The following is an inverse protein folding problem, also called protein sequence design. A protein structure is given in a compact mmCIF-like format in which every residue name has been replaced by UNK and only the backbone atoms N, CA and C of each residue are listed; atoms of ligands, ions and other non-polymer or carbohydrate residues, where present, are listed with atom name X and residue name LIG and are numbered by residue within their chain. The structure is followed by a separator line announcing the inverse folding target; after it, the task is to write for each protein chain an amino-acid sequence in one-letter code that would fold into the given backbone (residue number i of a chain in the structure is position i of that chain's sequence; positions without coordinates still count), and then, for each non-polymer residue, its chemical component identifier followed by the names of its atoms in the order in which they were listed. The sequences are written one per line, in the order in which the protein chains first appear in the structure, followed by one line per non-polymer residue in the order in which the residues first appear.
data_IF_406341547173
#
_entry.id   IF_406341547173
#
_cell.length_a   1.000
_cell.length_b   1.000
_cell.length_c   1.000
_cell.angle_alpha   90.00
_cell.angle_beta   90.00
_cell.angle_gamma   90.00
#
_symmetry.space_group_name_H-M   'P 1'
#
loop_
_entity.id
_entity.type
_entity.pdbx_description
1 polymer ?
#
# COMPACT_ATOMS: atom_id res chain seq x y z
N UNK A 1 9.93 7.59 4.43
CA UNK A 1 11.12 7.82 3.98
C UNK A 1 11.41 6.25 3.83
N UNK A 2 12.68 6.03 3.10
CA UNK A 2 13.01 4.97 2.50
C UNK A 2 13.98 4.38 3.48
N UNK A 3 14.38 3.42 3.69
CA UNK A 3 15.52 2.96 4.64
C UNK A 3 16.37 1.77 3.68
N UNK A 4 17.61 1.49 3.82
CA UNK A 4 18.64 0.65 2.91
C UNK A 4 17.96 -0.72 3.16
N UNK A 5 17.38 -1.61 1.92
CA UNK A 5 16.87 -2.60 1.49
C UNK A 5 15.71 -2.52 1.01
N UNK A 6 14.89 -1.12 1.15
CA UNK A 6 14.00 -1.24 0.83
C UNK A 6 13.84 -1.53 -1.11
N UNK A 7 12.84 -1.08 -1.50
CA UNK A 7 12.90 -1.89 -2.88
C UNK A 7 11.77 -0.77 -3.90
N UNK A 8 12.19 0.61 -4.38
CA UNK A 8 11.56 1.29 -4.99
C UNK A 8 11.92 1.02 -6.54
N UNK A 9 10.67 1.86 -7.50
CA UNK A 9 10.68 1.82 -8.65
C UNK A 9 10.89 3.24 -8.92
N UNK A 10 11.95 3.78 -9.70
CA UNK A 10 12.13 4.60 -10.70
C UNK A 10 11.25 5.09 -11.31
N UNK A 11 10.64 6.45 -11.60
CA UNK A 11 9.51 6.77 -12.08
C UNK A 11 10.20 8.00 -13.09
N UNK A 12 11.23 8.50 -13.25
CA UNK A 12 11.78 9.33 -13.92
C UNK A 12 12.61 9.00 -15.30
N UNK A 13 12.02 7.02 -15.64
CA UNK A 13 12.55 6.99 -16.43
C UNK A 13 11.06 6.44 -17.25
N UNK A 14 10.93 6.44 -18.59
CA UNK A 14 9.72 6.27 -19.70
C UNK A 14 9.30 4.54 -19.47
N UNK A 15 10.18 3.58 -18.52
CA UNK A 15 9.94 2.40 -18.01
C UNK A 15 10.22 2.26 -16.87
N UNK A 16 9.22 2.01 -15.98
CA UNK A 16 9.62 1.78 -14.25
C UNK A 16 10.61 0.59 -14.49
N UNK A 17 11.63 1.17 -13.43
CA UNK A 17 12.81 0.70 -12.98
C UNK A 17 12.89 0.27 -11.82
N UNK A 18 13.18 -1.44 -11.35
CA UNK A 18 12.97 -1.95 -9.66
C UNK A 18 14.28 -1.67 -9.49
N UNK A 19 14.37 -0.72 -7.91
CA UNK A 19 15.95 -0.88 -7.31
C UNK A 19 15.37 -1.20 -5.92
N UNK A 20 16.58 -1.62 -5.56
CA UNK A 20 17.14 -1.23 -3.59
C UNK A 20 17.76 -0.18 -3.59
N UNK A 21 17.31 0.10 -2.53
CA UNK A 21 17.89 0.48 -1.66
C UNK A 21 19.12 0.25 -0.92
N UNK A 22 19.92 0.92 -1.01
CA UNK A 22 21.51 0.80 -0.44
C UNK A 22 22.03 1.41 0.01
N UNK A 23 21.41 3.23 0.35
CA UNK A 23 21.67 4.03 1.34
C UNK A 23 20.56 4.87 1.00
N UNK A 24 20.07 5.71 2.05
CA UNK A 24 19.48 6.93 2.38
C UNK A 24 19.70 7.99 3.14
N UNK A 25 20.15 9.02 2.71
CA UNK A 25 20.60 10.29 3.36
C UNK A 25 19.57 11.66 3.59
N UNK A 26 19.07 11.78 4.95
CA UNK A 26 17.70 12.90 4.66
C UNK A 26 18.65 14.86 4.89
N UNK A 27 18.39 15.04 3.78
CA UNK A 27 18.49 16.83 4.07
C UNK A 27 17.52 17.30 4.20
N UNK A 28 18.01 18.57 4.83
CA UNK A 28 16.71 19.64 5.25
C UNK A 28 16.67 20.16 4.24
N UNK A 29 15.41 21.07 3.50
CA UNK A 29 15.08 21.71 2.69
C UNK A 29 14.30 22.97 2.95
N UNK A 30 14.17 24.21 2.85
CA UNK A 30 13.49 25.15 3.11
C UNK A 30 11.71 24.65 3.43
N UNK A 31 10.95 24.02 2.79
CA UNK A 31 9.88 23.38 2.94
C UNK A 31 10.06 22.42 3.70
N UNK A 32 10.67 21.81 3.81
CA UNK A 32 10.47 20.26 4.67
C UNK A 32 11.90 19.63 4.61
N UNK A 33 11.81 18.16 4.35
CA UNK A 33 12.75 17.46 4.31
C UNK A 33 12.50 16.49 3.12
N UNK A 34 14.17 16.02 2.18
CA UNK A 34 13.94 15.24 1.23
C UNK A 34 15.00 14.15 1.40
N UNK A 35 14.67 12.94 0.92
CA UNK A 35 16.40 12.25 1.12
C UNK A 35 16.56 11.84 -0.22
N UNK A 36 18.14 12.13 -0.51
CA UNK A 36 18.83 11.76 -1.30
C UNK A 36 19.22 10.11 -1.37
N UNK A 37 18.50 9.34 -2.03
CA UNK A 37 18.78 7.51 -2.36
C UNK A 37 19.65 7.00 -3.21
N UNK A 38 20.38 6.47 -2.76
CA UNK A 38 21.56 5.28 -3.73
C UNK A 38 20.99 4.14 -4.08
N UNK A 39 21.10 3.91 -5.12
CA UNK A 39 19.99 2.69 -5.20
C UNK A 39 20.66 1.96 -6.35
N UNK A 40 20.47 1.10 -5.95
CA UNK A 40 21.01 -0.65 -7.00
C UNK A 40 20.26 -0.83 -7.96
N UNK A 41 20.33 -1.08 -9.20
CA UNK A 41 19.70 -0.95 -9.93
C UNK A 41 19.08 -2.95 -10.65
N UNK A 42 18.14 -3.45 -10.30
CA UNK A 42 17.77 -4.57 -10.10
C UNK A 42 17.73 -5.50 -11.64
N UNK A 43 17.76 -4.16 -12.90
CA UNK A 43 17.59 -4.63 -14.00
C UNK A 43 17.59 -3.22 -15.16
N UNK A 44 17.70 -3.44 -15.99
CA UNK A 44 17.75 -2.52 -17.17
C UNK A 44 19.37 -2.57 -17.84
N UNK A 45 19.84 -1.77 -18.29
CA UNK A 45 20.91 -1.93 -19.61
C UNK A 45 22.58 -1.74 -18.57
N UNK A 46 22.38 -1.40 -17.53
CA UNK A 46 22.90 -1.27 -16.50
C UNK A 46 24.52 -1.94 -15.98
N UNK A 47 25.78 -1.56 -16.39
CA UNK A 47 26.65 -3.13 -15.91
C UNK A 47 26.46 -3.19 -14.10
N UNK A 48 26.86 -4.14 -13.74
CA UNK A 48 27.19 -4.66 -12.97
C UNK A 48 27.82 -3.65 -11.69
N UNK A 49 27.04 -3.25 -10.33
CA UNK A 49 27.92 -2.60 -9.27
C UNK A 49 27.39 -0.84 -9.53
N UNK A 50 26.60 -0.88 -11.11
CA UNK A 50 26.02 0.55 -11.01
C UNK A 50 25.46 0.87 -9.62
N UNK A 51 25.76 2.14 -9.34
CA UNK A 51 24.71 2.81 -8.01
C UNK A 51 24.25 4.05 -8.87
N UNK A 52 22.86 4.32 -8.83
CA UNK A 52 21.97 5.43 -8.83
C UNK A 52 21.73 6.57 -8.01
N UNK A 53 21.94 7.85 -7.86
CA UNK A 53 22.02 8.48 -7.49
C UNK A 53 20.22 9.54 -8.07
N UNK A 54 19.50 9.17 -6.57
CA UNK A 54 17.84 9.75 -6.99
C UNK A 54 17.23 10.60 -5.30
N UNK A 55 16.47 11.77 -5.57
CA UNK A 55 16.13 12.31 -4.61
C UNK A 55 14.77 11.30 -4.70
N UNK A 56 13.89 11.08 -3.51
CA UNK A 56 12.61 10.40 -2.78
C UNK A 56 11.69 11.06 -3.71
N UNK A 57 11.55 12.03 -4.04
CA UNK A 57 10.53 12.30 -5.28
C UNK A 57 9.92 11.63 -6.84
N UNK A 58 11.46 11.19 -7.14
CA UNK A 58 11.86 10.42 -8.51
C UNK A 58 11.82 8.75 -8.14
N UNK A 59 11.49 8.51 -7.01
CA UNK A 59 11.19 7.02 -7.08
C UNK A 59 9.79 6.93 -6.47
N UNK A 60 8.86 5.57 -6.62
CA UNK A 60 7.93 5.36 -6.35
C UNK A 60 7.58 3.75 -5.23
N UNK A 61 7.21 4.09 -4.26
CA UNK A 61 7.64 2.75 -3.11
C UNK A 61 6.59 1.18 -4.09
N UNK A 62 7.75 0.53 -3.93
CA UNK A 62 7.32 -1.26 -4.57
C UNK A 62 5.78 -1.24 -3.13
N UNK A 63 4.37 -1.31 -3.71
CA UNK A 63 3.29 -1.33 -2.88
C UNK A 63 3.27 -3.18 -2.40
N UNK A 64 3.60 -2.66 -0.85
CA UNK A 64 3.29 -4.14 -0.11
C UNK A 64 1.64 -4.40 -0.71
N UNK A 65 1.84 -5.57 -1.54
CA UNK A 65 0.39 -6.13 -2.27
C UNK A 65 0.07 -6.28 -0.37
N UNK A 66 -1.18 -5.87 -0.32
CA UNK A 66 -1.62 -6.08 0.38
C UNK A 66 -3.00 -7.65 0.15
N UNK A 67 -2.34 -8.45 0.57
CA UNK A 67 -3.01 -9.20 1.01
C UNK A 67 -4.58 -9.34 1.47
N UNK A 68 -5.25 -8.81 0.22
CA UNK A 68 -6.74 -9.07 1.39
C UNK A 68 -7.01 -10.21 2.00
N UNK A 69 -7.24 -10.45 3.10
CA UNK A 69 -7.56 -11.54 3.94
C UNK A 69 -9.14 -12.09 2.56
N UNK A 70 -8.68 -13.20 1.99
CA UNK A 70 -10.38 -14.32 1.67
C UNK A 70 -11.30 -13.92 2.51
N UNK A 71 -12.24 -13.00 2.20
CA UNK A 71 -13.50 -12.73 3.01
C UNK A 71 -13.69 -14.07 3.74
N UNK A 72 -13.85 -13.84 5.18
CA UNK A 72 -14.74 -14.26 6.23
C UNK A 72 -16.17 -14.43 5.54
N UNK A 73 -16.94 -15.47 5.09
CA UNK A 73 -18.03 -15.49 4.90
C UNK A 73 -18.84 -15.01 6.46
N UNK A 74 -19.60 -13.86 6.01
CA UNK A 74 -21.16 -14.54 7.22
C UNK A 74 -21.26 -14.87 8.33
N UNK A 75 -20.76 -14.28 9.11
CA UNK A 75 -20.90 -14.71 10.68
C UNK A 75 -22.31 -13.40 11.17
N UNK A 76 -23.26 -13.64 10.54
CA UNK A 76 -24.52 -11.98 11.23
C UNK A 76 -25.82 -12.77 10.35
N UNK A 77 -25.83 -14.35 11.17
CA UNK A 77 -27.40 -14.94 10.68
C UNK A 77 -27.44 -15.51 12.27
N UNK A 78 -27.11 -14.65 13.21
CA UNK A 78 -28.35 -15.38 14.17
C UNK A 78 -29.08 -14.48 14.78
N UNK A 79 -29.32 -13.77 14.41
CA UNK A 79 -30.64 -12.19 14.62
C UNK A 79 -32.04 -12.42 14.66
N UNK A 80 -32.45 -13.60 13.61
CA UNK A 80 -33.75 -14.02 13.30
C UNK A 80 -34.66 -14.56 14.01
N UNK A 81 -34.55 -15.19 15.29
CA UNK A 81 -35.05 -16.37 16.01
C UNK A 81 -35.97 -16.07 17.22
N UNK A 82 -36.19 -14.79 17.73
CA UNK A 82 -36.88 -14.13 18.54
C UNK A 82 -37.56 -12.97 18.54
N UNK A 83 -38.90 -13.08 17.85
CA UNK A 83 -39.92 -12.17 17.59
C UNK A 83 -40.67 -12.29 17.14
N UNK A 84 -41.28 -12.98 16.69
CA UNK A 84 -42.77 -13.62 16.55
C UNK A 84 -43.99 -13.75 17.95
N UNK A 85 -45.04 -13.14 18.59
CA UNK A 85 -46.33 -14.11 18.94
C UNK A 85 -47.02 -13.65 17.64
N UNK A 86 -47.61 -14.51 17.05
CA UNK A 86 -48.79 -15.11 16.74
C UNK A 86 -50.03 -13.88 16.48
N UNK A 87 -50.87 -13.61 15.21
CA UNK A 87 -52.11 -13.37 15.38
C UNK A 87 -53.61 -13.47 15.93
N UNK A 88 -54.23 -12.94 16.49
CA UNK A 88 -55.58 -13.01 16.26
C UNK A 88 -56.65 -11.41 17.17
N UNK A 89 -56.90 -10.50 16.28
CA UNK A 89 -57.87 -10.63 15.31
C UNK A 89 -59.28 -10.51 16.83
N UNK A 90 -59.99 -9.03 16.97
CA UNK A 90 -61.28 -9.23 16.41
C UNK A 90 -61.44 -7.40 16.76
N UNK A 91 -62.28 -7.17 15.82
CA UNK A 91 -62.70 -5.56 15.12
C UNK A 91 -64.20 -6.12 15.75
N UNK A 92 -64.70 -4.40 16.02
CA UNK A 92 -66.03 -4.17 15.76
C UNK A 92 -67.13 -4.30 16.82
N UNK A 93 -67.48 -3.36 17.52
CA UNK A 93 -68.77 -2.65 17.60
C UNK A 93 -69.02 -2.02 18.58
N UNK A 94 -69.39 -0.55 18.01
CA UNK A 94 -70.50 0.43 18.30
C UNK A 94 -70.49 1.57 17.47
#
# INVERSE_FOLDING_TARGET
MYLPGDYAYLADLPTPLLCRVHEAETMPLAQGRCQLLRLVPLAGPWPAGTILIRLDHCVRPVGVRNHRPAGTPDAESRDALHGRPHTAAHEAAT
#
